data_IF_247946896677
#
_entry.id   IF_247946896677
#
_cell.length_a   1.000
_cell.length_b   1.000
_cell.length_c   1.000
_cell.angle_alpha   90.00
_cell.angle_beta   90.00
_cell.angle_gamma   90.00
#
_symmetry.space_group_name_H-M   'P 1'
#
loop_
_entity.id
_entity.type
_entity.pdbx_description
1 polymer ?
#
# COMPACT_ATOMS: atom_id res chain seq x y z
N UNK A 1 4.21 16.71 -5.57
CA UNK A 1 5.62 16.01 -5.31
C UNK A 1 5.83 15.54 -6.34
N UNK A 2 5.08 15.19 -7.64
CA UNK A 2 5.10 15.06 -9.15
C UNK A 2 5.96 16.40 -9.59
N UNK A 3 5.79 17.44 -9.15
CA UNK A 3 6.50 18.61 -9.96
C UNK A 3 8.17 18.53 -9.50
N UNK A 4 8.39 18.15 -8.38
CA UNK A 4 9.86 17.84 -8.00
C UNK A 4 10.55 17.27 -8.77
N UNK A 5 9.74 16.22 -9.13
CA UNK A 5 10.60 14.87 -9.64
C UNK A 5 10.29 15.44 -11.19
N UNK A 6 9.51 15.58 -12.31
CA UNK A 6 9.52 16.52 -13.47
C UNK A 6 10.58 17.57 -13.94
N UNK A 7 10.56 18.52 -12.51
CA UNK A 7 11.55 19.65 -12.82
C UNK A 7 13.14 18.78 -12.77
N UNK A 8 13.26 18.11 -11.61
CA UNK A 8 14.50 17.06 -11.74
C UNK A 8 14.77 16.47 -12.79
N UNK A 9 13.85 15.74 -13.66
CA UNK A 9 14.05 15.01 -14.88
C UNK A 9 14.35 15.92 -16.24
N UNK A 10 13.69 17.51 -16.23
CA UNK A 10 14.11 18.43 -16.87
C UNK A 10 15.74 18.83 -17.17
N UNK A 11 16.11 19.28 -15.51
CA UNK A 11 17.78 19.30 -15.55
C UNK A 11 18.62 18.12 -15.36
N UNK A 12 18.56 16.84 -15.69
CA UNK A 12 19.23 15.68 -15.93
C UNK A 12 19.44 15.97 -17.34
N UNK A 13 18.37 16.65 -18.09
CA UNK A 13 18.30 16.58 -19.71
C UNK A 13 18.95 17.83 -20.22
N UNK A 14 18.90 18.89 -19.77
CA UNK A 14 19.48 20.06 -19.71
C UNK A 14 21.22 19.30 -19.68
N UNK A 15 21.93 18.54 -18.34
CA UNK A 15 22.94 18.72 -18.43
C UNK A 15 23.43 17.78 -19.06
N UNK A 16 23.08 16.80 -19.62
CA UNK A 16 22.96 15.72 -20.55
C UNK A 16 23.09 16.53 -22.19
N UNK A 17 22.45 17.12 -22.08
CA UNK A 17 22.34 18.25 -23.47
C UNK A 17 24.08 18.90 -23.39
N UNK A 18 24.02 19.61 -22.32
CA UNK A 18 25.39 20.09 -22.28
C UNK A 18 27.02 19.49 -22.56
N UNK A 19 26.78 17.75 -22.02
CA UNK A 19 27.48 17.19 -22.27
C UNK A 19 28.06 16.89 -23.18
N UNK A 20 26.67 16.54 -24.22
CA UNK A 20 26.89 16.19 -25.61
C UNK A 20 27.69 16.85 -26.42
N UNK A 21 27.80 18.31 -26.19
CA UNK A 21 28.07 19.85 -26.81
C UNK A 21 29.33 19.86 -26.77
N UNK A 22 30.42 19.11 -25.63
CA UNK A 22 31.78 18.78 -25.51
C UNK A 22 32.37 17.87 -26.54
N UNK A 23 31.50 17.10 -27.13
CA UNK A 23 32.54 15.99 -28.49
C UNK A 23 33.20 15.06 -28.04
N UNK A 24 32.51 14.41 -26.83
CA UNK A 24 32.88 13.10 -26.61
C UNK A 24 33.94 12.51 -25.44
N UNK A 25 35.13 13.69 -25.67
CA UNK A 25 36.36 14.04 -24.66
C UNK A 25 35.87 13.87 -23.22
N UNK A 26 37.08 13.61 -22.44
CA UNK A 26 37.04 13.79 -21.01
C UNK A 26 36.54 15.26 -20.87
N UNK A 27 35.72 15.09 -19.26
CA UNK A 27 35.07 16.57 -18.82
C UNK A 27 36.25 17.42 -17.96
N UNK A 28 37.02 18.06 -18.39
CA UNK A 28 38.09 18.82 -17.28
C UNK A 28 37.36 20.14 -17.12
N UNK A 29 35.96 20.71 -17.33
CA UNK A 29 35.97 21.67 -17.19
C UNK A 29 35.30 21.29 -15.25
N UNK A 30 36.25 22.19 -14.29
CA UNK A 30 35.48 22.29 -12.91
C UNK A 30 34.18 22.58 -13.06
N UNK A 31 33.85 23.96 -13.38
CA UNK A 31 32.04 24.32 -13.29
C UNK A 31 31.37 22.89 -13.34
N UNK A 32 31.54 22.30 -14.80
CA UNK A 32 30.21 21.07 -15.42
C UNK A 32 30.85 20.43 -14.24
N UNK A 33 31.71 19.57 -14.01
CA UNK A 33 32.04 18.72 -12.90
C UNK A 33 30.91 19.48 -11.57
N UNK A 34 31.37 20.17 -11.32
CA UNK A 34 30.34 20.59 -9.65
C UNK A 34 29.30 21.06 -10.27
N UNK A 35 28.23 21.24 -11.00
CA UNK A 35 27.33 21.35 -11.43
C UNK A 35 26.58 19.65 -11.58
N UNK A 36 27.40 19.00 -11.92
CA UNK A 36 27.01 17.44 -11.91
C UNK A 36 26.74 16.93 -10.85
N UNK A 37 27.97 17.32 -10.01
CA UNK A 37 27.94 16.26 -8.63
C UNK A 37 26.93 17.00 -7.38
N UNK A 38 26.84 19.05 -8.19
CA UNK A 38 25.19 19.28 -7.08
C UNK A 38 23.90 18.82 -7.26
N UNK A 39 24.06 18.51 -8.87
CA UNK A 39 22.47 17.18 -9.33
C UNK A 39 22.22 15.99 -8.60
N UNK A 40 23.32 15.48 -8.32
CA UNK A 40 22.98 14.28 -7.59
C UNK A 40 23.05 14.39 -5.94
N UNK A 41 23.97 15.46 -5.45
CA UNK A 41 23.62 15.83 -3.73
C UNK A 41 22.08 16.45 -3.53
N UNK A 42 21.87 17.53 -4.51
CA UNK A 42 20.38 17.79 -4.42
C UNK A 42 19.27 16.23 -4.58
N UNK A 43 19.68 15.47 -5.53
CA UNK A 43 18.91 14.44 -5.70
C UNK A 43 18.76 13.50 -4.35
N UNK A 44 19.59 13.35 -3.49
CA UNK A 44 19.94 12.37 -1.80
C UNK A 44 19.06 13.52 -0.96
N UNK A 45 19.17 14.64 -1.46
CA UNK A 45 18.63 15.60 -0.25
C UNK A 45 17.11 15.89 -0.67
N UNK A 46 16.73 16.17 -1.76
CA UNK A 46 15.20 16.68 -2.08
C UNK A 46 14.52 15.81 -2.53
N UNK A 47 15.06 14.77 -3.37
CA UNK A 47 14.24 14.00 -4.14
C UNK A 47 13.61 12.77 -3.93
N UNK A 48 15.28 11.99 -3.64
CA UNK A 48 15.20 10.47 -2.42
C UNK A 48 14.16 10.42 -1.75
N UNK A 49 13.83 11.20 -0.71
CA UNK A 49 13.39 11.81 0.35
C UNK A 49 11.69 11.30 0.51
N UNK A 50 11.27 11.92 -1.04
CA UNK A 50 9.97 11.97 -1.57
C UNK A 50 9.38 11.02 -2.45
N UNK A 51 10.37 9.70 -2.44
CA UNK A 51 9.99 8.87 -3.07
C UNK A 51 10.03 7.67 -2.25
N UNK A 52 10.90 7.15 -0.97
CA UNK A 52 10.93 6.57 -0.14
C UNK A 52 9.66 6.33 0.42
N UNK A 53 8.15 6.91 0.26
CA UNK A 53 7.13 6.46 0.64
C UNK A 53 6.34 4.79 0.04
N UNK A 54 7.06 5.12 -0.79
CA UNK A 54 6.66 4.35 -2.30
C UNK A 54 7.13 2.89 -2.01
N UNK A 55 6.93 1.94 -1.76
CA UNK A 55 7.39 0.62 -1.33
C UNK A 55 7.28 -0.44 -2.48
N UNK A 56 6.67 0.13 -3.47
CA UNK A 56 6.46 -1.44 -4.30
C UNK A 56 7.78 -0.93 -5.91
N UNK A 57 8.10 0.57 -5.37
CA UNK A 57 9.19 1.18 -6.81
C UNK A 57 10.63 0.80 -6.36
N UNK A 58 10.72 0.07 -4.62
CA UNK A 58 12.70 0.15 -4.62
C UNK A 58 13.53 -0.54 -6.18
N UNK A 59 13.17 -0.94 -6.85
CA UNK A 59 14.05 -1.77 -7.87
C UNK A 59 14.35 -0.27 -8.60
N UNK A 60 13.32 0.80 -9.16
CA UNK A 60 13.79 2.36 -9.85
C UNK A 60 14.22 3.02 -8.49
N UNK A 61 14.07 3.23 -7.35
CA UNK A 61 14.64 3.77 -6.41
C UNK A 61 16.12 3.50 -6.37
N UNK A 62 16.52 1.77 -6.03
CA UNK A 62 17.93 1.51 -5.92
C UNK A 62 18.85 1.82 -7.45
N UNK A 63 18.02 1.35 -8.51
CA UNK A 63 18.80 2.11 -9.90
C UNK A 63 19.23 3.61 -9.84
N UNK A 64 18.35 4.71 -9.61
CA UNK A 64 18.95 5.68 -9.48
C UNK A 64 19.97 6.48 -8.41
N UNK A 65 19.86 5.64 -7.27
CA UNK A 65 20.98 5.90 -6.24
C UNK A 65 22.30 5.64 -6.88
N UNK A 66 22.19 4.32 -7.05
CA UNK A 66 23.18 3.99 -7.78
C UNK A 66 23.97 4.46 -8.94
N UNK A 67 23.14 5.07 -9.56
CA UNK A 67 23.41 5.97 -11.01
C UNK A 67 24.20 7.55 -10.69
N UNK A 68 23.09 7.85 -9.39
CA UNK A 68 23.80 8.96 -8.96
C UNK A 68 25.10 8.97 -7.67
N UNK A 69 25.05 7.53 -7.12
CA UNK A 69 26.81 7.36 -6.96
C UNK A 69 28.00 7.55 -7.53
N UNK A 70 27.20 6.81 -9.01
CA UNK A 70 28.65 6.42 -9.98
C UNK A 70 28.54 8.01 -10.26
N UNK A 71 27.64 8.53 -10.36
CA UNK A 71 28.15 9.91 -10.63
C UNK A 71 29.39 11.07 -10.00
N UNK A 72 28.38 11.20 -8.75
CA UNK A 72 29.83 11.57 -8.26
C UNK A 72 30.76 11.14 -7.48
N UNK A 73 31.35 9.41 -7.89
CA UNK A 73 32.32 9.19 -8.24
C UNK A 73 33.47 9.24 -9.53
N UNK A 74 32.82 9.45 -10.79
CA UNK A 74 33.02 10.22 -11.85
C UNK A 74 34.03 11.55 -12.09
N UNK A 75 33.00 12.19 -11.23
CA UNK A 75 33.46 14.01 -10.94
C UNK A 75 34.90 13.95 -10.15
N UNK A 76 35.12 12.80 -9.56
CA UNK A 76 36.83 13.04 -9.32
C UNK A 76 37.27 12.46 -10.12
N UNK A 77 37.20 11.11 -11.26
CA UNK A 77 38.28 10.54 -11.35
C UNK A 77 38.19 11.18 -12.77
N UNK A 78 37.89 12.42 -13.41
CA UNK A 78 37.50 13.18 -14.38
C UNK A 78 37.15 12.17 -15.37
N UNK A 79 36.07 11.66 -15.21
CA UNK A 79 35.60 10.73 -16.50
C UNK A 79 35.64 10.81 -17.90
N UNK A 80 35.75 9.89 -18.89
CA UNK A 80 34.75 10.78 -20.40
C UNK A 80 33.45 11.19 -20.47
N UNK A 81 33.10 12.42 -21.54
CA UNK A 81 32.02 12.50 -21.36
C UNK A 81 30.72 11.34 -21.08
N UNK A 82 30.94 10.49 -22.40
CA UNK A 82 29.71 9.28 -22.64
C UNK A 82 29.68 8.26 -21.27
N UNK A 83 30.32 8.22 -20.36
CA UNK A 83 30.16 7.89 -18.71
C UNK A 83 29.09 8.48 -18.42
N UNK A 84 29.15 10.06 -18.44
CA UNK A 84 28.31 10.99 -17.38
C UNK A 84 26.76 10.38 -18.01
N UNK A 85 26.80 10.84 -19.73
CA UNK A 85 26.03 10.57 -20.43
C UNK A 85 24.70 9.13 -19.95
N UNK A 86 25.62 8.64 -19.95
CA UNK A 86 25.33 7.03 -19.69
C UNK A 86 24.49 7.09 -18.20
N UNK A 87 25.09 7.70 -17.62
CA UNK A 87 24.28 7.53 -16.30
C UNK A 87 23.17 8.46 -16.10
N UNK A 88 23.15 9.56 -16.47
CA UNK A 88 22.24 10.22 -16.49
C UNK A 88 21.29 9.83 -17.27
N UNK A 89 21.07 9.24 -18.28
CA UNK A 89 20.00 8.18 -19.11
C UNK A 89 19.42 7.21 -18.48
N UNK A 90 20.22 6.63 -17.39
CA UNK A 90 19.86 5.42 -17.21
C UNK A 90 18.95 6.28 -15.51
N UNK A 91 19.21 6.95 -14.67
CA UNK A 91 18.95 7.79 -13.97
C UNK A 91 17.30 8.27 -14.59
N UNK A 92 17.53 9.02 -15.55
CA UNK A 92 15.74 9.53 -16.11
C UNK A 92 15.12 8.33 -16.61
N UNK A 93 15.83 7.31 -16.79
CA UNK A 93 14.60 6.47 -17.14
C UNK A 93 13.56 5.90 -16.03
N UNK A 94 14.36 5.22 -14.93
CA UNK A 94 14.00 5.13 -13.77
C UNK A 94 12.92 6.08 -13.19
N UNK A 95 13.81 7.74 -12.92
CA UNK A 95 13.08 8.67 -12.79
C UNK A 95 11.61 8.82 -13.64
N UNK A 96 11.26 8.44 -14.40
CA UNK A 96 10.05 8.76 -15.29
C UNK A 96 9.05 7.53 -15.06
N UNK A 97 9.73 6.29 -15.05
CA UNK A 97 8.95 5.30 -14.05
C UNK A 97 8.16 5.63 -12.93
N UNK A 98 9.12 5.94 -12.10
CA UNK A 98 8.38 6.96 -10.94
C UNK A 98 8.15 7.81 -10.55
N UNK A 99 7.56 8.95 -11.53
CA UNK A 99 6.72 9.74 -12.13
C UNK A 99 5.44 9.22 -12.53
N UNK A 100 5.36 8.54 -13.10
CA UNK A 100 4.30 7.86 -13.76
C UNK A 100 3.81 6.66 -12.85
N UNK A 101 4.08 6.29 -11.78
CA UNK A 101 3.69 5.66 -10.48
C UNK A 101 3.51 6.51 -9.58
N UNK A 102 3.84 7.68 -9.36
CA UNK A 102 3.28 9.00 -8.32
C UNK A 102 2.02 9.79 -9.28
N UNK A 103 2.01 9.62 -10.28
CA UNK A 103 0.91 10.22 -10.64
C UNK A 103 0.03 8.95 -11.02
N UNK A 104 -0.27 8.80 -10.78
CA UNK A 104 -1.58 7.26 -11.02
C UNK A 104 -1.37 6.67 -9.45
N UNK A 105 -0.54 6.78 -8.64
CA UNK A 105 -0.82 6.45 -7.00
C UNK A 105 -1.08 8.05 -6.56
N UNK A 106 -0.99 9.12 -7.17
CA UNK A 106 -1.35 10.25 -6.69
C UNK A 106 -2.96 10.25 -6.54
N UNK A 107 -3.85 9.51 -7.84
CA UNK A 107 -5.30 9.77 -7.51
C UNK A 107 -5.67 9.00 -5.81
N UNK A 108 -4.62 8.42 -5.77
CA UNK A 108 -5.61 7.84 -3.90
C UNK A 108 -4.86 8.55 -3.25
N UNK A 109 -3.90 9.56 -2.62
CA UNK A 109 -3.52 9.98 -1.77
C UNK A 109 -3.75 11.60 -1.83
N UNK A 110 -4.53 12.28 -2.52
CA UNK A 110 -4.73 13.87 -2.43
C UNK A 110 -5.76 13.93 -0.68
N UNK A 111 -5.24 14.15 0.01
CA UNK A 111 -6.16 14.78 1.47
C UNK A 111 -7.12 15.45 1.43
N UNK A 112 -7.68 15.25 1.00
CA UNK A 112 -8.74 15.31 1.30
C UNK A 112 -9.80 14.63 1.84
N UNK A 113 -10.30 14.93 3.03
CA UNK A 113 -10.84 13.99 4.12
C UNK A 113 -11.55 12.83 3.39
N UNK A 114 -11.34 11.61 3.74
CA UNK A 114 -11.49 10.38 2.90
C UNK A 114 -12.99 10.17 3.03
N UNK A 115 -13.22 10.87 1.53
CA UNK A 115 -15.13 10.83 2.00
C UNK A 115 -15.64 9.81 1.78
N UNK A 116 -16.21 9.02 2.77
CA UNK A 116 -16.96 7.88 2.69
C UNK A 116 -17.04 7.35 1.09
N UNK A 117 -16.52 6.38 0.82
CA UNK A 117 -16.37 6.08 -0.57
C UNK A 117 -18.22 5.72 -1.25
N UNK A 118 -18.72 5.87 -2.47
CA UNK A 118 -19.85 5.43 -2.71
C UNK A 118 -20.27 3.68 -1.71
N UNK A 119 -18.75 2.91 -2.21
CA UNK A 119 -19.36 1.52 -1.70
C UNK A 119 -19.02 1.80 -0.18
N UNK A 120 -18.91 2.81 0.74
CA UNK A 120 -18.57 2.67 2.24
C UNK A 120 -19.81 2.35 2.53
N UNK A 121 -20.60 4.34 2.26
CA UNK A 121 -22.58 4.26 2.49
C UNK A 121 -22.85 2.98 1.99
N UNK A 122 -22.65 2.17 0.99
CA UNK A 122 -23.47 1.24 0.57
C UNK A 122 -23.69 -0.05 1.84
N UNK A 123 -22.18 -0.93 1.85
CA UNK A 123 -21.55 -1.28 3.04
C UNK A 123 -22.41 -0.76 4.36
N UNK A 124 -22.16 0.61 4.85
CA UNK A 124 -23.01 1.11 6.05
C UNK A 124 -24.49 0.69 6.07
N UNK A 125 -25.20 1.18 4.78
CA UNK A 125 -26.49 1.20 4.99
C UNK A 125 -27.24 -0.09 5.03
N UNK A 126 -26.38 -1.08 4.39
CA UNK A 126 -26.89 -2.65 4.71
C UNK A 126 -26.60 -2.63 6.13
N UNK A 127 -25.56 -2.92 6.38
CA UNK A 127 -25.01 -3.32 7.44
C UNK A 127 -26.36 -2.76 8.83
N UNK A 128 -26.45 -1.56 9.08
CA UNK A 128 -27.45 -1.03 9.86
C UNK A 128 -28.94 -1.56 9.48
N UNK A 129 -28.94 -1.51 8.34
CA UNK A 129 -30.27 -2.92 8.29
C UNK A 129 -29.92 -4.40 9.18
N UNK A 130 -29.09 -5.19 8.69
CA UNK A 130 -28.91 -6.41 8.70
C UNK A 130 -28.32 -6.48 10.39
N UNK A 131 -27.25 -5.70 10.69
CA UNK A 131 -26.29 -5.72 12.24
C UNK A 131 -25.35 -4.52 12.51
N UNK A 132 -27.04 -3.71 12.98
CA UNK A 132 -26.78 -2.16 13.48
C UNK A 132 -25.32 -2.15 14.53
N UNK A 133 -24.57 -3.35 15.16
CA UNK A 133 -23.32 -2.74 15.90
C UNK A 133 -21.92 -3.36 15.05
N UNK A 134 -22.19 -4.12 13.66
CA UNK A 134 -21.08 -4.15 13.23
C UNK A 134 -20.97 -2.82 11.88
N UNK A 135 -22.16 -2.24 11.56
CA UNK A 135 -22.29 -0.71 11.01
C UNK A 135 -21.46 0.48 11.91
N UNK A 136 -21.85 0.04 13.17
CA UNK A 136 -20.85 1.44 14.43
C UNK A 136 -19.63 0.96 14.18
N UNK A 137 -18.94 -0.14 14.18
CA UNK A 137 -17.93 -0.50 14.02
C UNK A 137 -16.90 0.14 12.92
N UNK A 138 -17.73 -0.41 11.72
CA UNK A 138 -17.30 -0.14 10.45
C UNK A 138 -17.21 1.59 10.51
N UNK A 139 -17.96 2.54 10.59
CA UNK A 139 -18.19 4.02 10.50
C UNK A 139 -17.21 4.61 11.15
N UNK A 140 -17.12 3.67 12.82
CA UNK A 140 -15.99 4.43 13.69
C UNK A 140 -15.04 3.82 13.51
N UNK A 141 -14.29 2.68 12.32
CA UNK A 141 -13.03 2.80 11.83
C UNK A 141 -12.71 3.72 10.93
N UNK A 142 -13.71 4.12 9.69
CA UNK A 142 -13.50 5.20 8.67
C UNK A 142 -13.45 6.11 9.76
N UNK A 143 -14.06 6.94 10.43
CA UNK A 143 -13.94 8.24 11.25
C UNK A 143 -12.12 8.12 11.70
N UNK A 144 -11.94 7.34 12.34
CA UNK A 144 -10.51 7.13 13.19
C UNK A 144 -9.36 7.13 12.37
N UNK A 145 -9.96 6.64 10.80
CA UNK A 145 -8.91 7.03 9.49
C UNK A 145 -9.10 8.25 8.98
N UNK A 146 -9.59 9.10 9.45
CA UNK A 146 -9.31 10.57 9.02
C UNK A 146 -8.89 11.45 9.50
N UNK A 147 -8.18 10.35 10.90
CA UNK A 147 -7.91 11.78 11.97
C UNK A 147 -6.31 11.48 12.21
N UNK A 148 -5.71 12.68 11.58
CA UNK A 148 -4.48 12.48 10.93
C UNK A 148 -3.18 12.40 12.57
N UNK A 149 -3.71 12.35 13.70
CA UNK A 149 -2.90 12.83 14.82
C UNK A 149 -2.88 12.05 15.98
N UNK A 150 -3.93 10.42 15.90
CA UNK A 150 -3.98 9.56 16.27
C UNK A 150 -2.42 8.91 16.77
N UNK A 151 -2.79 8.95 18.02
CA UNK A 151 -1.68 8.28 18.81
C UNK A 151 -1.26 6.54 18.12
N UNK A 152 -2.69 6.29 17.90
CA UNK A 152 -2.49 4.64 18.15
C UNK A 152 -3.64 4.28 16.72
N UNK A 153 -2.87 3.13 15.68
CA UNK A 153 -4.16 2.91 14.80
C UNK A 153 -4.75 1.77 15.69
N UNK A 154 -4.46 0.94 16.28
CA UNK A 154 -5.02 -0.58 16.80
C UNK A 154 -6.59 -0.35 17.01
N UNK A 155 -7.14 0.62 17.65
CA UNK A 155 -8.61 0.85 17.25
C UNK A 155 -9.20 0.32 16.14
N UNK A 156 -8.73 1.47 15.16
CA UNK A 156 -9.26 1.46 13.62
C UNK A 156 -9.25 -0.07 13.62
N UNK A 157 -8.22 -0.73 13.51
CA UNK A 157 -8.38 -1.57 13.24
C UNK A 157 -9.09 -3.18 13.77
N UNK A 158 -9.03 -2.74 15.47
CA UNK A 158 -10.25 -3.86 16.01
C UNK A 158 -11.47 -3.59 15.20
N UNK A 159 -11.84 -1.96 15.53
CA UNK A 159 -13.47 -2.56 14.76
C UNK A 159 -13.44 -2.82 13.36
N UNK A 160 -12.90 -2.58 12.95
CA UNK A 160 -12.55 -3.51 11.35
C UNK A 160 -12.89 -4.92 11.23
N UNK A 161 -12.20 -5.24 12.17
CA UNK A 161 -12.27 -7.16 12.58
C UNK A 161 -13.99 -7.82 13.20
N UNK A 162 -14.32 -6.16 13.96
CA UNK A 162 -15.41 -6.63 15.07
C UNK A 162 -16.87 -6.60 13.77
N UNK A 163 -16.70 -5.45 12.97
CA UNK A 163 -17.37 -5.39 12.01
C UNK A 163 -17.31 -6.31 10.90
N UNK A 164 -16.30 -7.40 10.34
CA UNK A 164 -16.32 -8.25 9.70
C UNK A 164 -17.02 -9.59 10.37
N UNK A 165 -16.60 -9.92 11.64
CA UNK A 165 -16.94 -11.07 12.74
C UNK A 165 -18.49 -11.09 12.98
N UNK A 166 -18.90 -10.13 13.48
CA UNK A 166 -20.21 -9.62 13.71
C UNK A 166 -20.82 -10.00 12.46
N UNK A 167 -20.67 -9.74 11.13
CA UNK A 167 -21.24 -9.90 9.75
C UNK A 167 -21.77 -11.20 9.86
N UNK A 168 -20.22 -11.96 9.89
CA UNK A 168 -20.22 -13.48 9.89
C UNK A 168 -20.64 -14.11 10.72
N UNK A 169 -20.97 -13.92 11.85
CA UNK A 169 -22.20 -14.47 12.96
C UNK A 169 -23.48 -14.45 12.26
N UNK A 170 -23.98 -13.87 12.15
CA UNK A 170 -25.32 -12.81 11.32
C UNK A 170 -25.70 -14.02 10.32
N UNK A 171 -24.60 -13.88 9.17
CA UNK A 171 -24.87 -14.53 8.17
C UNK A 171 -24.69 -16.10 7.85
N UNK A 172 -23.90 -16.60 8.83
CA UNK A 172 -24.02 -17.99 9.25
C UNK A 172 -23.41 -18.09 10.59
N UNK A 173 -24.75 -18.33 11.26
CA UNK A 173 -24.71 -19.04 12.66
C UNK A 173 -24.56 -20.46 12.91
N UNK A 174 -23.44 -20.42 13.68
CA UNK A 174 -22.79 -21.34 13.76
C UNK A 174 -23.53 -23.17 13.76
N UNK A 175 -24.93 -23.13 14.33
CA UNK A 175 -25.79 -24.16 14.09
C UNK A 175 -26.08 -24.36 12.48
N UNK A 176 -26.52 -23.34 12.15
CA UNK A 176 -27.04 -23.62 10.41
C UNK A 176 -25.96 -24.36 9.78
N UNK A 177 -24.62 -23.58 10.26
CA UNK A 177 -22.95 -23.98 9.02
C UNK A 177 -23.20 -25.50 9.87
N UNK A 178 -22.99 -25.70 11.22
CA UNK A 178 -22.61 -27.00 11.44
C UNK A 178 -23.60 -28.05 10.96
N UNK A 179 -24.79 -27.63 10.56
CA UNK A 179 -26.29 -28.65 10.28
C UNK A 179 -25.93 -28.85 8.75
N UNK A 180 -25.00 -28.17 7.99
CA UNK A 180 -24.56 -28.39 6.37
C UNK A 180 -23.80 -29.61 5.60
N UNK A 181 -23.79 -30.34 5.06
CA UNK A 181 -23.61 -31.39 5.05
C UNK A 181 -22.18 -31.63 4.51
N UNK A 182 -21.29 -32.63 4.24
CA UNK A 182 -19.98 -32.20 4.97
C UNK A 182 -18.77 -31.35 5.48
N UNK A 183 -20.14 -30.34 6.66
CA UNK A 183 -19.01 -29.94 7.55
C UNK A 183 -18.52 -30.60 8.39
N UNK A 184 -17.13 -30.87 8.48
CA UNK A 184 -15.95 -30.81 10.02
C UNK A 184 -15.74 -29.59 10.55
N UNK A 185 -15.38 -29.89 11.95
CA UNK A 185 -14.22 -29.04 12.62
C UNK A 185 -13.03 -29.13 12.33
N UNK A 186 -12.24 -27.99 11.42
CA UNK A 186 -10.79 -28.00 12.01
C UNK A 186 -9.98 -28.36 13.20
N UNK A 187 -8.91 -28.60 13.18
CA UNK A 187 -8.43 -29.02 14.08
C UNK A 187 -8.04 -27.67 15.12
N UNK A 188 -7.66 -27.41 16.32
CA UNK A 188 -8.36 -26.81 17.28
C UNK A 188 -9.12 -25.87 17.57
N UNK A 189 -10.38 -26.06 16.60
CA UNK A 189 -11.35 -25.02 16.91
C UNK A 189 -12.41 -25.68 17.63
N UNK A 190 -13.50 -24.37 17.98
CA UNK A 190 -14.21 -25.00 19.03
C UNK A 190 -15.55 -24.68 18.57
N UNK A 191 -15.45 -24.34 17.38
CA UNK A 191 -16.75 -24.43 16.18
C UNK A 191 -16.52 -23.78 14.64
N UNK A 192 -17.58 -23.69 14.02
CA UNK A 192 -16.94 -22.81 12.35
C UNK A 192 -16.24 -21.76 12.26
N UNK A 193 -15.26 -22.16 11.83
CA UNK A 193 -14.20 -20.98 11.23
C UNK A 193 -14.83 -19.90 10.26
N UNK A 194 -14.13 -18.61 10.59
CA UNK A 194 -14.80 -17.97 9.27
C UNK A 194 -14.75 -17.94 8.18
N UNK A 195 -13.41 -18.95 7.36
CA UNK A 195 -13.59 -19.26 6.56
C UNK A 195 -14.52 -20.57 5.78
N UNK A 196 -15.08 -20.79 7.08
CA UNK A 196 -16.48 -22.21 6.84
C UNK A 196 -17.90 -21.55 6.87
N UNK A 197 -17.66 -20.00 7.49
CA UNK A 197 -18.79 -19.12 7.11
C UNK A 197 -19.08 -18.86 5.70
N UNK A 198 -18.11 -18.39 5.41
CA UNK A 198 -17.81 -17.70 3.98
C UNK A 198 -18.56 -18.63 3.41
N UNK A 199 -17.88 -19.69 3.32
CA UNK A 199 -18.10 -20.52 2.53
C UNK A 199 -19.74 -21.02 2.78
N UNK A 200 -20.30 -21.21 3.78
CA UNK A 200 -21.67 -21.00 3.40
C UNK A 200 -22.86 -20.11 3.19
N UNK A 201 -22.32 -18.87 3.91
CA UNK A 201 -23.02 -17.73 2.88
C UNK A 201 -22.89 -17.73 1.36
N UNK A 202 -21.88 -17.90 0.47
CA UNK A 202 -21.68 -17.75 -0.41
C UNK A 202 -22.27 -18.86 -1.81
N UNK A 203 -22.37 -19.93 -0.80
CA UNK A 203 -23.00 -21.29 -1.19
C UNK A 203 -24.91 -20.50 -1.26
N UNK A 204 -25.01 -20.66 -0.39
CA UNK A 204 -26.63 -20.30 0.00
C UNK A 204 -27.04 -19.11 -1.12
N UNK A 205 -26.40 -18.09 -1.46
CA UNK A 205 -26.63 -17.23 -2.55
C UNK A 205 -26.18 -17.59 -3.75
N UNK A 206 -26.08 -18.92 -4.00
CA UNK A 206 -25.25 -19.59 -5.70
C UNK A 206 -24.36 -19.02 -6.32
N UNK A 207 -23.56 -18.46 -5.32
CA UNK A 207 -22.21 -17.67 -5.83
C UNK A 207 -21.44 -18.82 -6.81
N UNK A 208 -20.99 -17.66 -8.03
CA UNK A 208 -19.81 -19.73 -8.47
C UNK A 208 -19.06 -20.17 -7.62
N UNK A 209 -18.51 -20.97 -7.91
CA UNK A 209 -17.83 -21.69 -7.31
C UNK A 209 -15.98 -20.80 -7.48
N UNK A 210 -15.56 -20.29 -8.45
CA UNK A 210 -14.24 -19.37 -9.02
C UNK A 210 -14.84 -18.21 -7.71
N UNK A 211 -15.98 -17.42 -8.08
CA UNK A 211 -16.14 -16.13 -6.61
C UNK A 211 -16.11 -16.82 -5.24
N UNK A 212 -16.59 -17.87 -5.25
CA UNK A 212 -16.68 -18.78 -3.91
C UNK A 212 -15.06 -18.83 -3.51
N UNK A 213 -14.48 -19.21 -4.23
CA UNK A 213 -12.44 -19.84 -4.41
C UNK A 213 -12.29 -17.83 -3.75
N UNK A 214 -12.54 -17.38 -4.68
CA UNK A 214 -11.31 -15.78 -4.36
C UNK A 214 -12.10 -14.79 -3.20
N UNK A 215 -13.53 -15.13 -2.75
CA UNK A 215 -13.70 -14.57 -1.52
C UNK A 215 -13.78 -15.14 -0.20
N UNK A 216 -13.26 -16.31 -0.31
CA UNK A 216 -12.95 -17.41 1.04
C UNK A 216 -11.11 -16.98 0.59
N UNK A 217 -10.34 -16.61 -0.47
CA UNK A 217 -9.14 -16.94 -0.31
C UNK A 217 -8.75 -15.33 0.12
N UNK A 218 -9.34 -14.02 0.02
CA UNK A 218 -9.76 -13.06 0.33
C UNK A 218 -10.14 -12.79 1.91
N UNK A 219 -10.93 -13.60 2.23
CA UNK A 219 -11.24 -13.99 3.83
C UNK A 219 -9.47 -14.09 4.54
N UNK A 220 -9.39 -15.32 4.06
CA UNK A 220 -8.35 -15.82 4.79
C UNK A 220 -7.42 -14.91 4.88
N UNK A 221 -7.06 -13.76 3.79
CA UNK A 221 -5.87 -12.92 3.54
C UNK A 221 -6.53 -11.82 4.73
N UNK A 222 -8.33 -11.80 5.03
CA UNK A 222 -7.76 -10.72 5.88
C UNK A 222 -7.73 -11.22 7.46
N UNK A 223 -8.23 -12.60 7.64
CA UNK A 223 -8.04 -13.43 9.04
C UNK A 223 -6.27 -13.51 9.20
N UNK A 224 -5.44 -13.50 8.25
CA UNK A 224 -4.23 -13.83 8.39
C UNK A 224 -3.19 -12.40 8.19
N UNK A 225 -4.08 -11.44 7.42
CA UNK A 225 -3.59 -9.73 7.86
C UNK A 225 -4.19 -9.64 9.96
N UNK A 226 -5.35 -9.41 9.75
CA UNK A 226 -6.06 -9.85 11.19
C UNK A 226 -5.40 -10.52 12.23
N UNK A 227 -4.66 -11.99 11.80
CA UNK A 227 -4.32 -12.80 12.81
C UNK A 227 -3.13 -12.58 13.15
N UNK A 228 -2.19 -12.13 11.83
CA UNK A 228 -0.84 -11.65 12.03
C UNK A 228 -0.61 -10.22 12.65
N UNK A 229 -1.53 -9.37 12.55
CA UNK A 229 -1.91 -7.99 13.34
C UNK A 229 -2.18 -8.47 14.43
N UNK A 230 -2.84 -9.21 14.72
CA UNK A 230 -3.72 -9.09 16.39
C UNK A 230 -2.29 -10.59 17.04
N UNK A 231 -1.44 -11.30 16.33
CA UNK A 231 -0.62 -11.81 17.05
C UNK A 231 0.34 -10.84 17.14
N UNK A 232 1.26 -10.14 16.39
CA UNK A 232 2.03 -9.38 16.33
C UNK A 232 1.35 -8.10 16.98
N UNK A 233 0.07 -7.61 17.47
CA UNK A 233 0.07 -6.86 18.66
C UNK A 233 -0.38 -8.05 19.87
N UNK A 234 -0.46 -9.32 20.18
CA UNK A 234 -0.26 -10.42 21.39
C UNK A 234 1.14 -10.45 21.58
N UNK A 235 1.97 -11.18 20.38
CA UNK A 235 3.19 -11.13 21.03
C UNK A 235 4.24 -9.87 20.72
N UNK A 236 3.42 -8.49 20.63
CA UNK A 236 3.66 -6.85 21.44
C UNK A 236 3.90 -6.88 22.73
N UNK A 237 2.36 -7.63 22.92
CA UNK A 237 2.38 -7.22 24.14
C UNK A 237 3.04 -8.25 24.88
N UNK A 238 3.67 -9.20 24.79
CA UNK A 238 4.54 -9.86 25.68
C UNK A 238 6.37 -9.59 25.34
N UNK A 239 6.66 -8.56 24.37
CA UNK A 239 8.25 -8.10 23.97
C UNK A 239 7.51 -6.54 23.43
N UNK A 240 7.03 -5.70 24.54
CA UNK A 240 6.31 -4.43 24.27
C UNK A 240 7.56 -3.36 23.87
N UNK A 241 8.38 -3.70 23.02
CA UNK A 241 9.42 -2.14 22.46
C UNK A 241 9.50 -2.05 21.14
N UNK A 242 9.02 -3.07 19.94
CA UNK A 242 9.79 -2.02 18.53
C UNK A 242 8.85 -2.82 17.52
N UNK A 243 7.92 -2.26 17.04
CA UNK A 243 7.57 -1.96 16.25
C UNK A 243 5.97 -1.24 16.46
N UNK A 244 5.77 0.27 16.07
CA UNK A 244 4.47 1.34 15.04
C UNK A 244 3.59 0.08 14.43
N UNK A 245 2.56 0.85 14.56
CA UNK A 245 1.70 -0.04 13.23
C UNK A 245 1.47 1.42 12.90
N UNK A 246 1.48 1.76 11.51
CA UNK A 246 1.09 2.83 10.99
C UNK A 246 0.39 2.60 10.12
N UNK A 247 -0.35 4.18 9.45
CA UNK A 247 -1.89 3.95 9.24
C UNK A 247 -1.77 3.24 7.67
N UNK A 248 -0.82 3.58 7.45
CA UNK A 248 -0.89 2.50 5.96
C UNK A 248 -1.03 1.13 6.09
N UNK A 249 -0.93 0.67 7.28
CA UNK A 249 -1.30 -0.86 7.30
C UNK A 249 -2.77 -0.96 7.70
N UNK A 250 -3.22 -0.29 8.12
CA UNK A 250 -4.81 0.05 8.73
C UNK A 250 -5.74 -0.08 7.40
N UNK A 251 -5.34 1.23 6.37
CA UNK A 251 -5.94 1.62 5.52
C UNK A 251 -5.98 0.03 4.55
N UNK A 252 -4.89 -0.85 4.24
CA UNK A 252 -4.95 -1.78 3.95
C UNK A 252 -5.31 -2.66 4.24
N UNK A 253 -5.89 -2.75 5.46
CA UNK A 253 -6.57 -3.82 6.47
C UNK A 253 -8.63 -3.38 5.62
N UNK A 254 -8.82 -1.89 6.16
CA UNK A 254 -9.96 -1.68 5.73
C UNK A 254 -10.01 -1.77 4.15
N UNK A 255 -9.37 -1.46 3.20
CA UNK A 255 -9.38 -2.21 1.70
C UNK A 255 -10.12 -3.19 1.80
N UNK A 256 -9.26 -4.62 2.49
CA UNK A 256 -9.70 -6.00 2.33
C UNK A 256 -11.32 -6.06 3.10
N UNK A 257 -11.44 -5.56 3.81
CA UNK A 257 -12.55 -5.91 4.77
C UNK A 257 -13.80 -5.37 3.64
N UNK A 258 -13.45 -3.96 2.85
CA UNK A 258 -14.54 -3.70 2.01
C UNK A 258 -14.96 -4.69 0.92
N UNK A 259 -13.90 -5.24 0.46
CA UNK A 259 -13.43 -6.26 -0.56
C UNK A 259 -14.69 -6.99 -0.38
N UNK A 260 -14.47 -7.69 1.06
CA UNK A 260 -15.16 -9.62 1.98
C UNK A 260 -16.40 -8.67 2.20
N UNK A 261 -17.03 -7.47 2.94
CA UNK A 261 -17.94 -6.97 2.96
C UNK A 261 -18.76 -7.12 1.80
N UNK A 262 -18.16 -6.26 0.74
CA UNK A 262 -19.12 -6.33 -0.60
C UNK A 262 -19.75 -7.21 -1.06
N UNK A 263 -18.73 -8.55 -1.03
CA UNK A 263 -19.10 -9.83 -1.72
C UNK A 263 -20.27 -10.34 -0.66
N UNK A 264 -20.04 -10.06 0.63
CA UNK A 264 -21.16 -10.53 1.93
C UNK A 264 -21.95 -10.24 1.62
N UNK A 265 -22.51 -8.47 1.57
CA UNK A 265 -23.63 -7.76 1.67
C UNK A 265 -24.46 -8.04 0.18
N UNK A 266 -23.75 -8.25 -1.10
CA UNK A 266 -24.10 -7.99 -2.22
C UNK A 266 -23.58 -6.85 -2.75
N UNK A 267 -23.24 -5.89 -2.01
CA UNK A 267 -23.41 -4.21 -2.20
C UNK A 267 -21.63 -4.55 -3.63
N UNK A 268 -22.64 -3.67 -4.46
CA UNK A 268 -21.91 -3.50 -6.14
C UNK A 268 -22.23 -1.72 -6.11
#
# INVERSE_FOLDING_TARGET
>A
MSTHVTSFISEIEKLRKALNALGGGQVHSAKTRGELRALAERYFADIRPSLIDHSDDQIHIAAVNSAMQSLVEICHKRGVSASYIDLLRNAKGHLIHLDSALISSGHQQSGAQQERTPTDIRIITTLRALVPSAALSYEQALQDLTQPERLSWRGPATDLREALRETLDRLAPDDEVKATPGYKDEPDARGPTMKQKVRFILRNRQASKALAATTEDATKSVDEAIGSFVRSVYTRSSVSTHTPTEKGEVLRVLDLVRVVLSELLEVR
#
